data_IF_243516745245
#
_entry.id   IF_243516745245
#
_cell.length_a   1.000
_cell.length_b   1.000
_cell.length_c   1.000
_cell.angle_alpha   90.00
_cell.angle_beta   90.00
_cell.angle_gamma   90.00
#
_symmetry.space_group_name_H-M   'P 1'
#
loop_
_entity.id
_entity.type
_entity.pdbx_description
1 polymer ?
#
# COMPACT_ATOMS: atom_id res chain seq x y z
N UNK A 1 -1.83 -8.82 11.69
CA UNK A 1 -2.66 -9.78 10.60
C UNK A 1 -3.52 -10.78 10.85
N UNK A 2 -4.23 -11.18 9.52
CA UNK A 2 -4.82 -12.60 10.18
C UNK A 2 -4.95 -13.72 10.26
N UNK A 3 -5.32 -14.58 11.19
CA UNK A 3 -4.62 -15.86 11.38
C UNK A 3 -4.58 -16.93 10.30
N UNK A 4 -4.63 -17.92 10.21
CA UNK A 4 -4.55 -18.80 9.16
C UNK A 4 -5.96 -19.42 9.05
N UNK A 5 -6.46 -19.81 9.89
CA UNK A 5 -8.10 -19.98 10.11
C UNK A 5 -8.76 -19.42 9.44
N UNK A 6 -8.71 -17.82 10.11
CA UNK A 6 -8.86 -16.96 9.02
C UNK A 6 -8.69 -16.76 7.56
N UNK A 7 -7.48 -17.47 6.68
CA UNK A 7 -7.30 -17.11 6.18
C UNK A 7 -7.47 -18.38 5.14
N UNK A 8 -7.52 -19.57 5.45
CA UNK A 8 -8.57 -20.97 5.17
C UNK A 8 -9.65 -20.71 4.50
N UNK A 9 -10.90 -20.03 6.09
CA UNK A 9 -11.88 -19.34 5.85
C UNK A 9 -12.23 -18.28 4.79
N UNK A 10 -11.28 -17.60 4.70
CA UNK A 10 -11.34 -16.88 3.27
C UNK A 10 -11.52 -17.00 1.89
N UNK A 11 -10.23 -17.82 1.62
CA UNK A 11 -10.50 -18.83 0.56
C UNK A 11 -11.57 -19.67 0.66
N UNK A 12 -12.35 -20.16 1.76
CA UNK A 12 -13.53 -20.70 1.03
C UNK A 12 -14.67 -19.76 0.61
N UNK A 13 -14.46 -18.88 0.68
CA UNK A 13 -15.71 -18.07 0.08
C UNK A 13 -15.15 -17.46 -1.08
N UNK A 14 -14.68 -17.51 -1.80
CA UNK A 14 -13.88 -17.45 -3.12
C UNK A 14 -14.88 -18.14 -4.17
N UNK A 15 -15.11 -17.61 -5.17
CA UNK A 15 -16.35 -17.95 -6.43
C UNK A 15 -15.71 -19.14 -6.79
N UNK A 16 -14.47 -18.56 -7.21
CA UNK A 16 -13.35 -19.72 -7.79
C UNK A 16 -12.65 -20.91 -7.33
N UNK A 17 -12.64 -21.22 -6.09
CA UNK A 17 -12.11 -22.09 -5.31
C UNK A 17 -13.20 -23.19 -4.69
N UNK A 18 -12.80 -24.36 -5.24
CA UNK A 18 -13.32 -25.65 -5.06
C UNK A 18 -13.02 -26.30 -3.97
N UNK A 19 -12.00 -26.03 -3.57
CA UNK A 19 -11.31 -26.67 -2.40
C UNK A 19 -9.89 -26.42 -1.66
N UNK A 20 -9.48 -26.08 -0.54
CA UNK A 20 -8.97 -25.32 0.30
C UNK A 20 -7.87 -26.97 0.70
N UNK A 21 -6.80 -26.37 0.64
CA UNK A 21 -5.79 -27.48 1.37
C UNK A 21 -5.15 -26.88 2.24
N UNK A 22 -5.25 -26.89 3.67
CA UNK A 22 -4.53 -26.39 4.75
C UNK A 22 -3.21 -26.58 5.01
N UNK A 23 -2.28 -25.84 5.50
CA UNK A 23 -0.63 -26.57 5.64
C UNK A 23 0.39 -26.33 4.42
N UNK A 24 -0.43 -25.95 3.27
CA UNK A 24 0.26 -26.58 2.08
C UNK A 24 2.20 -25.93 2.29
N UNK A 25 2.69 -26.99 1.75
CA UNK A 25 4.28 -26.68 2.02
C UNK A 25 4.81 -25.28 1.54
N UNK A 26 6.10 -24.45 1.92
CA UNK A 26 6.66 -23.88 1.81
C UNK A 26 7.04 -23.97 -0.05
N UNK A 27 7.87 -25.02 -0.17
CA UNK A 27 8.28 -25.67 -1.65
C UNK A 27 7.51 -26.68 -2.34
N UNK A 28 7.19 -27.06 -3.07
CA UNK A 28 6.32 -27.83 -3.69
C UNK A 28 6.84 -29.30 -4.68
N UNK A 29 6.62 -30.09 -4.18
CA UNK A 29 7.54 -31.85 -4.47
C UNK A 29 6.48 -32.19 -4.72
N UNK A 30 7.14 -33.35 -5.39
CA UNK A 30 6.59 -34.64 -6.58
C UNK A 30 5.38 -35.39 -5.38
N UNK A 31 5.89 -35.54 -3.83
CA UNK A 31 5.07 -36.18 -3.11
C UNK A 31 3.60 -35.49 -2.77
N UNK A 32 3.73 -34.75 -2.95
CA UNK A 32 2.28 -33.32 -2.51
C UNK A 32 1.48 -33.13 -3.93
N UNK A 33 2.31 -32.96 -5.51
CA UNK A 33 1.81 -33.06 -6.48
C UNK A 33 0.58 -34.32 -6.63
N UNK A 34 1.52 -35.57 -6.25
CA UNK A 34 0.27 -36.73 -6.39
C UNK A 34 -0.51 -36.75 -5.44
N UNK A 35 -0.03 -36.47 -4.30
CA UNK A 35 -1.22 -36.76 -3.24
C UNK A 35 -2.67 -36.35 -3.46
N UNK A 36 -2.43 -34.83 -3.90
CA UNK A 36 -3.58 -34.28 -4.33
C UNK A 36 -4.08 -34.36 -5.58
N UNK A 37 -3.16 -34.77 -6.16
CA UNK A 37 -3.21 -35.28 -7.72
C UNK A 37 -3.77 -34.03 -8.80
N UNK A 38 -2.41 -33.03 -8.45
CA UNK A 38 -2.36 -31.17 -9.12
C UNK A 38 -1.75 -31.54 -10.63
N UNK A 39 -2.58 -30.95 -11.53
CA UNK A 39 -2.25 -31.18 -12.71
C UNK A 39 -1.45 -29.70 -13.14
N UNK A 40 -1.43 -28.83 -12.69
CA UNK A 40 -0.64 -27.67 -12.70
C UNK A 40 -0.70 -26.47 -11.35
N UNK A 41 0.01 -25.83 -11.36
CA UNK A 41 0.18 -25.19 -10.37
C UNK A 41 0.21 -23.33 -10.85
N UNK A 42 -0.44 -22.58 -10.47
CA UNK A 42 -0.83 -20.74 -11.27
C UNK A 42 -0.51 -20.06 -9.95
N UNK A 43 0.56 -19.10 -10.39
CA UNK A 43 0.85 -17.95 -9.38
C UNK A 43 1.81 -17.39 -11.04
N UNK A 44 1.70 -15.86 -9.66
CA UNK A 44 2.60 -14.36 -10.72
C UNK A 44 4.15 -15.32 -11.12
N UNK A 45 4.24 -14.83 -12.16
CA UNK A 45 5.92 -15.19 -13.12
C UNK A 45 6.80 -14.11 -12.45
N UNK A 46 6.76 -13.58 -11.19
CA UNK A 46 8.05 -13.52 -10.81
C UNK A 46 8.83 -14.34 -9.62
N UNK A 47 10.19 -14.08 -9.64
CA UNK A 47 10.85 -15.42 -8.83
C UNK A 47 10.17 -14.86 -7.52
N UNK A 48 9.73 -16.09 -7.09
CA UNK A 48 9.73 -16.16 -5.29
C UNK A 48 11.05 -17.02 -4.57
N UNK A 49 12.13 -16.07 -4.10
CA UNK A 49 12.79 -16.13 -3.57
C UNK A 49 12.91 -16.96 -2.35
N UNK A 50 13.83 -18.04 -1.86
CA UNK A 50 13.46 -18.35 -0.74
C UNK A 50 14.57 -17.72 0.26
N UNK A 51 13.88 -17.09 1.53
CA UNK A 51 14.55 -16.37 2.50
C UNK A 51 16.02 -16.84 2.98
N UNK A 52 15.85 -18.64 2.92
CA UNK A 52 17.93 -19.22 3.01
C UNK A 52 18.22 -19.46 2.32
N UNK A 53 17.99 -18.79 1.09
CA UNK A 53 19.67 -18.64 -0.21
C UNK A 53 19.66 -20.10 -0.73
N UNK A 54 18.74 -21.10 -0.27
CA UNK A 54 19.06 -22.55 -1.07
C UNK A 54 18.28 -22.60 -2.40
N UNK A 55 17.34 -22.25 -2.86
CA UNK A 55 16.56 -21.59 -4.15
C UNK A 55 16.30 -19.99 -4.53
N UNK A 56 16.51 -20.06 -5.94
CA UNK A 56 16.79 -18.69 -6.16
C UNK A 56 14.89 -18.42 -6.28
N UNK A 57 14.05 -19.51 -6.84
CA UNK A 57 12.88 -19.47 -7.17
C UNK A 57 11.92 -21.13 -6.52
N UNK A 58 11.20 -20.42 -5.90
CA UNK A 58 10.61 -21.86 -4.83
C UNK A 58 10.23 -22.88 -5.73
N UNK A 59 9.30 -21.93 -7.15
CA UNK A 59 8.77 -23.27 -8.20
C UNK A 59 8.96 -23.13 -9.69
N UNK A 60 10.53 -23.58 -9.20
CA UNK A 60 11.76 -24.01 -9.99
C UNK A 60 11.37 -25.22 -10.57
N UNK A 61 10.86 -26.42 -9.34
CA UNK A 61 10.91 -27.56 -9.66
C UNK A 61 9.82 -28.13 -10.47
N UNK A 62 8.42 -27.25 -10.83
CA UNK A 62 7.19 -27.27 -11.12
C UNK A 62 7.62 -26.83 -12.37
N UNK A 63 7.93 -25.49 -12.72
CA UNK A 63 8.58 -24.95 -13.69
C UNK A 63 9.17 -25.61 -14.73
N UNK A 64 9.95 -26.54 -14.48
CA UNK A 64 11.07 -27.64 -15.41
C UNK A 64 10.60 -28.56 -15.97
N UNK A 65 9.10 -29.47 -14.52
CA UNK A 65 8.57 -29.88 -15.25
C UNK A 65 7.37 -29.86 -16.12
N UNK A 66 7.45 -28.33 -16.50
CA UNK A 66 6.26 -27.60 -17.48
C UNK A 66 5.06 -27.49 -17.25
N UNK A 67 4.74 -27.69 -15.57
CA UNK A 67 3.40 -27.77 -14.87
C UNK A 67 3.03 -26.28 -14.16
N UNK A 68 3.87 -25.52 -14.16
CA UNK A 68 3.30 -23.64 -14.23
C UNK A 68 2.61 -23.16 -14.98
N UNK A 69 1.54 -22.24 -14.53
CA UNK A 69 0.81 -21.68 -15.15
C UNK A 69 1.10 -20.22 -15.15
N UNK A 70 1.51 -19.01 -15.97
CA UNK A 70 1.67 -17.77 -15.38
C UNK A 70 0.12 -17.21 -15.24
N UNK A 71 -0.27 -16.29 -13.75
CA UNK A 71 -1.10 -15.44 -13.72
C UNK A 71 -0.58 -14.05 -13.60
N UNK A 72 -1.34 -13.12 -13.66
CA UNK A 72 -1.31 -11.61 -14.07
C UNK A 72 -2.01 -10.98 -12.90
N UNK A 73 -0.72 -10.16 -11.92
CA UNK A 73 -1.24 -9.26 -11.05
C UNK A 73 -2.61 -8.38 -11.15
N UNK A 74 -3.08 -7.87 -10.42
CA UNK A 74 -3.93 -6.80 -10.39
C UNK A 74 -3.27 -5.67 -10.05
N UNK A 75 -3.72 -4.58 -10.84
CA UNK A 75 -2.70 -3.74 -10.05
C UNK A 75 -3.66 -2.59 -9.39
N UNK A 76 -2.87 -1.80 -8.15
CA UNK A 76 -3.66 -1.22 -7.45
C UNK A 76 -4.16 -1.37 -6.60
N UNK A 77 -3.97 -2.85 -5.97
CA UNK A 77 -4.66 -3.89 -5.28
C UNK A 77 -3.57 -4.54 -4.59
N UNK A 78 -3.51 -4.80 -3.52
CA UNK A 78 -2.16 -5.34 -2.55
C UNK A 78 -2.76 -5.51 -1.02
N UNK A 79 -2.23 -6.46 -0.01
CA UNK A 79 -2.18 -6.60 1.47
C UNK A 79 -1.35 -5.28 2.26
N UNK A 80 -0.15 -5.18 1.45
CA UNK A 80 0.71 -3.59 1.99
C UNK A 80 -0.12 -2.34 1.71
N UNK A 81 -0.75 -2.20 0.29
CA UNK A 81 -1.48 -1.22 -0.20
C UNK A 81 -3.03 -0.84 0.78
N UNK A 82 -3.35 -1.89 1.17
CA UNK A 82 -4.62 -1.76 2.01
C UNK A 82 -3.97 -1.40 3.56
N UNK A 83 -3.08 -1.83 4.19
CA UNK A 83 -2.36 -1.89 5.39
C UNK A 83 -2.07 -0.08 5.13
N UNK A 84 -1.12 0.54 4.04
CA UNK A 84 -0.49 1.51 3.97
C UNK A 84 -1.84 2.69 3.98
N UNK A 85 -2.91 2.46 3.56
CA UNK A 85 -4.26 3.44 3.28
C UNK A 85 -5.00 3.53 4.52
N UNK A 86 -4.95 2.14 5.84
CA UNK A 86 -5.55 2.41 7.10
C UNK A 86 -4.93 2.91 7.55
N UNK A 87 -3.16 2.86 7.60
CA UNK A 87 -2.29 3.83 8.25
C UNK A 87 -2.04 5.41 8.48
N UNK A 88 -2.51 5.59 6.81
CA UNK A 88 -2.35 6.87 6.41
C UNK A 88 -3.71 7.77 7.03
N UNK A 89 -4.72 7.00 7.02
CA UNK A 89 -6.10 7.73 7.16
C UNK A 89 -5.87 7.22 8.75
N UNK A 90 -6.11 6.75 10.01
CA UNK A 90 -5.39 6.23 10.95
C UNK A 90 -4.69 7.49 11.59
N UNK A 91 -3.22 8.22 11.29
CA UNK A 91 -3.00 9.16 11.34
C UNK A 91 -3.56 10.93 11.21
N UNK A 92 -4.17 10.67 10.47
CA UNK A 92 -5.59 12.03 10.13
C UNK A 92 -6.77 11.68 10.94
N UNK A 93 -6.86 10.21 11.61
CA UNK A 93 -8.04 10.06 12.56
C UNK A 93 -7.22 10.25 14.08
N UNK A 94 -6.07 10.54 14.37
CA UNK A 94 -5.71 10.52 15.51
C UNK A 94 -5.52 12.23 15.70
N UNK A 95 -5.28 12.96 14.63
CA UNK A 95 -5.41 14.02 14.93
C UNK A 95 -6.61 15.10 14.87
N UNK A 96 -7.36 14.80 13.89
CA UNK A 96 -8.65 15.57 13.47
C UNK A 96 -9.08 15.22 15.22
N UNK A 97 -9.23 14.03 16.02
CA UNK A 97 -9.58 14.41 17.25
C UNK A 97 -9.28 14.27 18.61
N UNK A 98 -7.74 14.91 18.61
CA UNK A 98 -7.30 15.51 19.37
C UNK A 98 -7.22 16.76 19.06
N UNK A 99 -7.72 17.36 18.00
CA UNK A 99 -7.98 18.89 17.71
C UNK A 99 -9.22 19.48 18.09
N UNK A 100 -10.32 17.68 18.18
CA UNK A 100 -11.52 18.00 18.94
C UNK A 100 -11.62 18.11 20.33
N UNK A 101 -10.49 17.72 20.86
CA UNK A 101 -9.89 17.67 22.65
C UNK A 101 -10.27 16.60 23.07
N UNK A 102 -10.13 15.57 21.92
CA UNK A 102 -9.77 14.16 23.13
C UNK A 102 -8.82 13.78 23.62
N UNK A 103 -8.48 13.69 24.28
CA UNK A 103 -6.91 13.22 25.12
C UNK A 103 -6.34 11.82 24.31
N UNK A 104 -4.75 12.11 24.70
CA UNK A 104 -4.26 10.66 23.66
C UNK A 104 -4.66 9.39 24.27
N UNK A 105 -4.96 9.49 25.71
CA UNK A 105 -5.16 8.33 26.36
C UNK A 105 -6.74 7.33 25.86
N UNK A 106 -7.69 8.51 25.52
CA UNK A 106 -8.61 7.87 25.10
C UNK A 106 -8.62 7.84 23.50
N UNK A 107 -7.60 7.40 22.94
CA UNK A 107 -7.22 7.92 21.41
C UNK A 107 -5.77 5.93 21.46
N UNK A 108 -6.03 5.62 22.76
CA UNK A 108 -4.85 4.66 22.58
C UNK A 108 -3.32 4.65 22.21
N UNK A 109 -3.72 6.33 22.45
CA UNK A 109 -1.42 6.56 21.36
C UNK A 109 -0.48 6.90 22.45
N UNK A 110 0.32 6.44 22.34
CA UNK A 110 1.66 6.69 22.69
C UNK A 110 1.96 8.27 22.95
N UNK A 111 2.53 9.18 24.12
CA UNK A 111 3.11 10.45 24.13
C UNK A 111 3.49 10.63 22.92
N UNK A 112 4.90 9.81 22.47
CA UNK A 112 5.85 10.28 21.52
C UNK A 112 5.23 10.23 19.50
N UNK A 113 4.27 9.00 19.32
CA UNK A 113 3.47 9.29 18.66
C UNK A 113 2.58 10.76 18.61
N UNK A 114 1.62 11.21 19.45
CA UNK A 114 0.87 12.27 19.71
C UNK A 114 2.40 13.59 19.32
N UNK A 115 2.94 13.57 19.70
CA UNK A 115 4.21 14.85 19.35
C UNK A 115 4.65 14.48 17.97
N UNK A 116 4.94 13.60 17.85
CA UNK A 116 5.40 13.02 16.55
C UNK A 116 4.56 14.13 15.18
N UNK A 117 3.33 13.56 15.47
CA UNK A 117 1.86 13.89 14.82
C UNK A 117 1.59 15.20 15.24
N UNK A 118 1.98 15.74 15.68
CA UNK A 118 1.83 17.19 16.29
C UNK A 118 2.79 18.09 15.46
N UNK A 119 4.22 17.73 15.38
CA UNK A 119 5.11 18.35 14.60
C UNK A 119 4.85 18.31 13.24
N UNK A 120 4.42 17.28 12.72
CA UNK A 120 4.11 16.64 11.19
C UNK A 120 3.24 18.16 10.96
N UNK A 121 2.34 18.37 11.41
CA UNK A 121 0.97 18.76 11.23
C UNK A 121 1.37 20.44 11.42
N UNK A 122 2.35 20.68 12.18
CA UNK A 122 3.21 22.22 12.22
C UNK A 122 3.50 22.30 11.24
N UNK A 123 4.70 21.32 10.58
CA UNK A 123 5.52 21.72 8.82
C UNK A 123 4.49 21.61 8.00
N UNK A 124 3.36 21.05 8.26
CA UNK A 124 2.52 20.98 6.81
C UNK A 124 1.87 22.03 6.63
N UNK A 125 0.87 22.62 8.11
CA UNK A 125 0.47 24.17 8.09
C UNK A 125 1.64 25.07 7.16
N UNK A 126 3.12 25.24 7.73
CA UNK A 126 3.88 25.65 7.52
C UNK A 126 3.77 25.56 5.54
N UNK A 127 3.95 24.78 5.17
CA UNK A 127 3.85 24.59 3.76
C UNK A 127 2.76 25.10 2.99
N UNK A 128 1.74 25.12 3.29
CA UNK A 128 0.35 25.34 3.16
C UNK A 128 0.54 26.85 2.94
N UNK A 129 0.73 27.39 4.06
CA UNK A 129 1.03 29.01 4.06
C UNK A 129 2.21 29.47 3.28
N UNK A 130 3.43 28.69 3.19
CA UNK A 130 4.27 29.47 2.09
C UNK A 130 3.88 29.03 0.88
N UNK A 131 2.87 27.82 0.53
CA UNK A 131 2.61 28.17 -0.99
C UNK A 131 1.58 28.79 -1.42
N UNK A 132 0.47 29.52 -0.31
CA UNK A 132 -0.65 29.99 -0.38
C UNK A 132 -0.08 31.70 -0.64
N UNK A 133 1.38 32.09 0.01
CA UNK A 133 1.91 33.44 0.05
C UNK A 133 3.10 33.09 -1.81
N UNK A 134 3.63 31.86 -2.09
CA UNK A 134 3.92 32.25 -3.38
C UNK A 134 2.90 32.46 -4.44
N UNK A 135 1.85 32.08 -4.51
CA UNK A 135 0.79 31.98 -5.24
C UNK A 135 0.28 33.14 -5.97
N UNK A 136 0.11 34.00 -4.04
CA UNK A 136 -0.18 35.54 -4.25
C UNK A 136 1.23 36.08 -4.81
N UNK A 137 2.25 36.36 -4.84
CA UNK A 137 3.29 36.91 -5.15
C UNK A 137 3.60 36.79 -6.58
N UNK A 138 3.16 35.44 -7.18
CA UNK A 138 3.15 35.35 -8.34
C UNK A 138 1.76 36.04 -8.90
N UNK A 139 0.69 35.79 -8.56
CA UNK A 139 -0.05 36.12 -9.19
C UNK A 139 -0.22 37.92 -9.27
N UNK A 140 0.35 38.44 -8.10
CA UNK A 140 0.88 40.01 -8.02
C UNK A 140 1.79 40.43 -8.95
N UNK A 141 2.84 39.69 -9.36
CA UNK A 141 3.48 39.59 -10.27
C UNK A 141 3.21 39.88 -11.58
N UNK A 142 2.28 38.69 -12.37
CA UNK A 142 1.50 39.05 -13.50
C UNK A 142 0.48 40.16 -13.46
N UNK A 143 0.22 40.45 -12.58
CA UNK A 143 -0.86 41.88 -12.78
C UNK A 143 -0.06 42.88 -12.73
N UNK A 144 1.03 43.19 -12.34
CA UNK A 144 2.30 43.86 -12.30
C UNK A 144 3.12 44.20 -13.64
N UNK A 145 3.28 42.98 -14.39
CA UNK A 145 3.51 42.81 -15.87
C UNK A 145 2.77 43.26 -16.83
N UNK A 146 1.29 42.99 -16.81
CA UNK A 146 -0.28 42.83 -17.72
C UNK A 146 0.08 44.86 -16.95
N UNK A 147 -0.17 45.55 -16.36
CA UNK A 147 -0.22 47.05 -16.33
C UNK A 147 1.15 47.24 -16.83
N UNK A 148 2.41 47.36 -16.77
CA UNK A 148 3.22 47.78 -17.20
C UNK A 148 3.47 47.54 -18.98
N UNK A 149 2.74 46.97 -19.55
CA UNK A 149 2.07 46.37 -20.96
C UNK A 149 1.08 47.56 -21.92
N UNK A 150 0.10 48.07 -20.68
CA UNK A 150 -0.76 48.69 -21.62
C UNK A 150 -0.20 50.04 -21.60
N UNK A 151 0.81 50.73 -21.53
CA UNK A 151 1.15 51.83 -22.07
C UNK A 151 2.16 52.64 -22.93
N UNK A 152 1.92 51.56 -24.04
CA UNK A 152 2.27 52.09 -25.07
C UNK A 152 1.39 51.87 -26.67
N UNK A 153 0.41 52.82 -27.08
CA UNK A 153 -0.85 53.11 -28.14
C UNK A 153 -1.47 53.64 -27.79
N UNK A 154 -1.46 54.79 -28.35
CA UNK A 154 -2.34 55.54 -29.47
C UNK A 154 -2.17 57.20 -28.75
N UNK A 155 -1.30 57.99 -29.76
CA UNK A 155 -1.64 58.95 -30.19
C UNK A 155 -0.50 58.80 -31.55
#
# INVERSE_FOLDING_TARGET
MTTEEERYESLRHCKWVDQVIPDAPWVINQEFLGKHCIGYIAHDALPSMQTLGAANDVYEFVKSIGRFKETKRTDGISTSDIIKRILKDYNQYIMRNLTRGYSRKDLGVSYVKEKQLRVNMGITKLKEKVKEHQEKFHSAAKIAGKQSCGVYGEY
#
